data_IF_162412785393
#
_entry.id   IF_162412785393
#
_cell.length_a   1.000
_cell.length_b   1.000
_cell.length_c   1.000
_cell.angle_alpha   90.00
_cell.angle_beta   90.00
_cell.angle_gamma   90.00
#
_symmetry.space_group_name_H-M   'P 1'
#
loop_
_entity.id
_entity.type
_entity.pdbx_description
1 polymer ?
#
# COMPACT_ATOMS: atom_id res chain seq x y z
N UNK A 1 -13.42 3.65 -11.32
CA UNK A 1 -12.81 2.96 -10.19
C UNK A 1 -12.96 3.80 -8.91
N UNK A 2 -11.76 5.05 -9.22
CA UNK A 2 -11.44 6.11 -7.84
C UNK A 2 -12.33 6.28 -7.38
N UNK A 3 -13.91 7.03 -7.73
CA UNK A 3 -14.54 7.64 -7.05
C UNK A 3 -15.76 6.36 -5.97
N UNK A 4 -15.42 5.65 -6.75
CA UNK A 4 -16.19 4.29 -6.31
C UNK A 4 -15.65 3.79 -4.87
N UNK A 5 -14.62 3.58 -5.31
CA UNK A 5 -13.75 2.98 -4.11
C UNK A 5 -13.27 4.35 -2.55
N UNK A 6 -13.51 5.26 -3.35
CA UNK A 6 -13.05 6.38 -2.28
C UNK A 6 -14.47 6.53 -1.35
N UNK A 7 -15.54 6.14 -1.99
CA UNK A 7 -17.06 6.08 -1.59
C UNK A 7 -17.02 5.26 -0.61
N UNK A 8 -16.70 3.87 -1.08
CA UNK A 8 -16.78 2.67 -0.59
C UNK A 8 -16.04 2.63 0.81
N UNK A 9 -14.50 3.20 0.62
CA UNK A 9 -13.52 3.63 1.64
C UNK A 9 -14.05 4.34 3.28
N UNK A 10 -14.64 5.13 2.21
CA UNK A 10 -15.42 6.27 3.31
C UNK A 10 -16.75 5.21 4.24
N UNK A 11 -17.63 4.93 3.81
CA UNK A 11 -18.78 3.90 4.12
C UNK A 11 -17.95 2.69 5.19
N UNK A 12 -16.91 2.25 4.94
CA UNK A 12 -16.34 1.32 5.28
C UNK A 12 -15.67 1.97 6.45
N UNK A 13 -14.79 2.86 6.49
CA UNK A 13 -14.65 3.68 7.76
C UNK A 13 -15.65 4.59 8.20
N UNK A 14 -16.67 4.54 8.47
CA UNK A 14 -17.72 5.13 8.74
C UNK A 14 -18.29 3.74 9.61
N UNK A 15 -18.31 2.37 8.84
CA UNK A 15 -18.84 1.50 10.12
C UNK A 15 -17.83 0.74 10.67
N UNK A 16 -16.54 1.04 10.60
CA UNK A 16 -15.25 0.72 11.59
C UNK A 16 -15.57 1.55 12.47
N UNK A 17 -15.36 2.96 12.46
CA UNK A 17 -15.58 4.11 13.43
C UNK A 17 -16.68 3.40 14.70
N UNK A 18 -17.99 3.26 13.62
CA UNK A 18 -19.32 2.85 15.13
C UNK A 18 -18.81 1.73 15.53
N UNK A 19 -18.47 0.67 14.70
CA UNK A 19 -18.33 -0.22 15.75
C UNK A 19 -17.25 -0.32 16.90
N UNK A 20 -15.97 0.54 16.74
CA UNK A 20 -14.74 0.59 17.66
C UNK A 20 -15.24 1.53 18.41
N UNK A 21 -16.38 2.58 18.40
CA UNK A 21 -17.15 3.72 19.19
C UNK A 21 -17.71 2.46 20.59
N UNK A 22 -18.00 1.57 19.64
CA UNK A 22 -19.31 0.80 20.87
C UNK A 22 -18.23 0.00 21.41
N UNK A 23 -17.14 -0.33 21.77
CA UNK A 23 -15.74 -0.35 22.18
C UNK A 23 -15.15 0.48 22.91
N UNK A 24 -15.48 1.39 23.09
CA UNK A 24 -15.04 2.31 23.55
C UNK A 24 -12.62 3.05 22.40
N UNK A 25 -13.22 2.72 21.24
CA UNK A 25 -12.39 2.91 20.83
C UNK A 25 -12.22 4.30 19.60
N UNK A 26 -11.92 5.57 19.67
CA UNK A 26 -12.48 6.34 18.76
C UNK A 26 -11.34 6.11 17.64
N UNK A 27 -11.80 7.04 16.49
CA UNK A 27 -10.66 7.32 15.08
C UNK A 27 -10.03 5.81 14.53
N UNK A 28 -10.93 4.92 15.03
CA UNK A 28 -10.83 3.61 14.28
C UNK A 28 -11.01 3.72 12.31
N UNK A 29 -10.21 3.60 11.84
CA UNK A 29 -10.38 3.46 9.90
C UNK A 29 -9.83 2.07 9.42
N UNK A 30 -9.89 1.85 8.48
CA UNK A 30 -9.34 0.95 7.59
C UNK A 30 -7.63 1.21 6.88
N UNK A 31 -7.69 2.39 7.18
CA UNK A 31 -5.90 2.89 7.29
C UNK A 31 -5.65 2.47 8.15
N UNK A 32 -6.03 3.36 9.51
CA UNK A 32 -5.09 3.00 10.96
C UNK A 32 -4.79 0.94 11.24
N UNK A 33 -5.61 0.38 10.49
CA UNK A 33 -6.26 -1.05 10.70
C UNK A 33 -4.78 -1.77 9.92
N UNK A 34 -4.62 -1.36 8.54
CA UNK A 34 -3.86 -1.33 7.47
C UNK A 34 -2.11 -0.83 8.22
N UNK A 35 -2.45 0.10 8.77
CA UNK A 35 -1.19 0.91 9.24
C UNK A 35 -0.41 -0.23 10.44
N UNK A 36 -1.13 -0.38 11.30
CA UNK A 36 -0.87 -1.69 12.68
C UNK A 36 -0.57 -3.12 11.63
N UNK A 37 -1.08 -3.52 10.45
CA UNK A 37 -1.02 -4.76 10.00
C UNK A 37 0.03 -4.90 9.36
N UNK A 38 0.55 -3.63 8.79
CA UNK A 38 2.12 -4.15 7.77
C UNK A 38 2.85 -2.84 8.01
N UNK A 39 2.74 -2.13 9.17
CA UNK A 39 3.84 -1.24 10.06
C UNK A 39 5.22 -2.47 10.47
N UNK A 40 5.43 -3.52 10.18
CA UNK A 40 6.23 -4.78 10.75
C UNK A 40 6.89 -4.81 9.57
N UNK A 41 6.11 -4.76 8.05
CA UNK A 41 6.58 -4.78 7.14
C UNK A 41 7.21 -3.42 6.22
N UNK A 42 6.76 -2.38 6.49
CA UNK A 42 7.39 -1.15 6.21
C UNK A 42 8.77 -0.77 7.11
N UNK A 43 8.08 -1.62 8.20
CA UNK A 43 10.01 -1.09 9.38
C UNK A 43 11.16 -2.10 8.50
N UNK A 44 10.44 -3.13 8.11
CA UNK A 44 11.70 -4.21 7.41
C UNK A 44 12.26 -3.64 6.33
N UNK A 45 11.55 -3.04 5.62
CA UNK A 45 12.39 -2.32 4.13
C UNK A 45 12.92 -1.25 4.52
N UNK A 46 12.97 -0.48 5.58
CA UNK A 46 13.91 0.40 6.28
C UNK A 46 13.51 2.65 6.70
N UNK A 47 11.70 1.85 6.79
CA UNK A 47 11.11 2.94 7.43
C UNK A 47 11.78 3.15 8.91
N UNK A 48 11.54 4.16 9.53
CA UNK A 48 12.05 4.53 10.97
C UNK A 48 10.58 4.22 11.61
N UNK A 49 10.63 3.79 12.62
CA UNK A 49 9.44 3.05 13.21
C UNK A 49 8.57 3.72 13.94
N UNK A 50 8.42 5.39 13.98
CA UNK A 50 7.88 6.43 13.81
C UNK A 50 6.66 6.73 12.89
N UNK A 51 7.69 6.43 11.37
CA UNK A 51 6.68 6.93 10.12
C UNK A 51 6.44 5.52 9.89
N UNK A 52 6.79 4.24 10.70
CA UNK A 52 6.24 2.77 9.90
C UNK A 52 4.81 2.70 9.83
N UNK A 53 4.05 2.94 10.95
CA UNK A 53 2.74 2.78 10.58
C UNK A 53 1.83 3.63 9.70
N UNK A 54 2.20 4.83 9.49
CA UNK A 54 1.80 5.70 8.14
C UNK A 54 2.11 4.97 6.99
N UNK A 55 3.71 4.65 6.71
CA UNK A 55 3.74 3.45 5.27
C UNK A 55 3.40 1.97 5.33
N UNK A 56 3.00 1.68 6.48
CA UNK A 56 2.05 0.31 6.66
C UNK A 56 0.53 0.23 6.13
N UNK A 57 0.64 1.60 6.21
CA UNK A 57 -0.94 1.81 5.46
C UNK A 57 -1.62 2.14 4.11
N UNK A 58 -0.43 2.60 3.41
CA UNK A 58 -0.23 2.88 2.24
C UNK A 58 -0.16 1.58 1.59
N UNK A 59 1.13 1.15 2.06
CA UNK A 59 1.49 -0.55 1.48
C UNK A 59 0.18 -1.36 1.38
N UNK A 60 -0.21 -1.40 3.00
CA UNK A 60 -1.37 -2.57 2.61
C UNK A 60 -2.72 -1.55 1.77
N UNK A 61 -3.28 -0.34 1.90
CA UNK A 61 -4.19 -0.08 0.90
C UNK A 61 -3.36 -0.36 -0.57
N UNK A 62 -2.59 -0.05 -0.89
CA UNK A 62 -1.96 -0.74 -2.69
C UNK A 62 -2.26 -2.39 -2.12
N UNK A 63 -2.15 -3.15 -1.32
CA UNK A 63 -2.31 -4.62 -1.81
C UNK A 63 -3.82 -4.67 -1.64
N UNK A 64 -4.47 -4.62 -0.92
CA UNK A 64 -5.92 -4.70 -0.67
C UNK A 64 -7.12 -3.72 -1.96
N UNK A 65 -6.42 -2.76 -1.92
CA UNK A 65 -7.22 -1.53 -2.62
C UNK A 65 -6.09 -1.63 -4.40
N UNK A 66 -5.59 -0.71 -3.99
CA UNK A 66 -5.00 -0.57 -5.56
C UNK A 66 -4.03 0.73 -5.34
N UNK A 67 -2.84 1.11 -5.84
CA UNK A 67 -1.21 1.86 -5.46
C UNK A 67 -2.12 3.09 -6.24
N UNK A 68 -3.49 3.40 -7.33
CA UNK A 68 -3.56 4.70 -7.55
C UNK A 68 -4.43 5.62 -5.80
N UNK A 69 -5.56 4.78 -5.26
CA UNK A 69 -5.51 5.50 -3.89
C UNK A 69 -4.20 5.53 -3.00
N UNK A 70 -4.07 4.67 -2.69
CA UNK A 70 -2.55 4.52 -1.89
C UNK A 70 -1.56 6.10 -2.66
N UNK A 71 -1.86 6.19 -3.37
CA UNK A 71 -0.86 7.41 -4.05
C UNK A 71 -1.86 8.39 -3.67
N UNK A 72 -3.06 9.05 -3.98
CA UNK A 72 -3.32 9.79 -3.32
C UNK A 72 -3.60 9.91 -2.08
N UNK A 73 -3.57 9.11 -0.86
CA UNK A 73 -3.45 9.45 0.71
C UNK A 73 -1.98 9.70 0.93
N UNK A 74 -1.40 9.11 0.09
CA UNK A 74 0.13 9.20 -0.05
C UNK A 74 0.64 10.64 -0.20
N UNK A 75 0.10 11.32 -1.34
CA UNK A 75 0.42 12.88 -1.62
C UNK A 75 -0.16 14.18 -0.43
N UNK A 76 -1.16 13.72 0.94
CA UNK A 76 -1.33 14.25 2.13
C UNK A 76 0.13 14.66 2.73
N UNK A 77 1.25 13.73 2.67
CA UNK A 77 2.36 13.71 3.37
C UNK A 77 3.33 14.01 2.59
N UNK A 78 3.05 14.66 1.60
CA UNK A 78 4.30 15.07 0.05
C UNK A 78 4.66 16.69 0.41
N UNK A 79 3.02 17.40 0.97
CA UNK A 79 3.04 18.33 0.78
C UNK A 79 4.02 19.81 2.26
N UNK A 80 4.70 20.50 1.75
CA UNK A 80 4.95 21.27 3.08
C UNK A 80 4.15 21.50 4.08
N UNK A 81 3.23 21.48 3.69
CA UNK A 81 1.96 22.01 5.18
C UNK A 81 1.24 20.82 5.63
N UNK A 82 1.79 19.50 5.46
CA UNK A 82 1.31 18.28 6.32
C UNK A 82 1.59 18.72 7.48
N UNK A 83 -0.03 17.47 8.30
CA UNK A 83 0.32 17.66 9.43
C UNK A 83 1.61 16.87 10.15
N UNK A 84 1.69 15.71 8.96
CA UNK A 84 2.89 14.74 9.92
C UNK A 84 3.95 15.01 8.22
N UNK A 85 4.76 15.06 8.60
CA UNK A 85 6.47 15.10 7.34
C UNK A 85 7.08 14.10 7.50
N UNK A 86 6.83 13.30 6.68
CA UNK A 86 7.49 12.09 6.22
C UNK A 86 8.98 12.53 6.00
N UNK A 87 10.36 11.93 6.44
CA UNK A 87 11.77 12.01 6.12
C UNK A 87 11.53 11.59 4.80
N UNK A 88 12.71 11.89 3.84
CA UNK A 88 13.30 11.71 2.11
C UNK A 88 13.09 10.51 1.97
N UNK A 89 13.76 10.05 3.14
CA UNK A 89 13.86 7.79 2.90
C UNK A 89 12.67 7.61 2.79
N UNK A 90 12.16 7.85 3.47
CA UNK A 90 10.56 7.13 3.73
C UNK A 90 9.79 7.52 2.41
N UNK A 91 9.85 9.06 1.98
CA UNK A 91 9.40 9.31 0.76
C UNK A 91 9.85 8.30 0.11
N UNK A 92 10.92 8.31 -0.50
CA UNK A 92 11.38 7.19 -1.03
C UNK A 92 11.44 6.02 -1.15
N UNK A 93 11.23 5.34 0.24
CA UNK A 93 10.80 4.28 -0.03
C UNK A 93 9.30 4.16 -0.23
N UNK A 94 8.66 4.66 0.10
CA UNK A 94 7.35 4.83 -0.08
C UNK A 94 6.81 4.99 -1.78
N UNK A 95 7.34 5.87 -2.51
CA UNK A 95 7.63 6.21 -4.00
C UNK A 95 8.01 4.46 -4.74
N UNK A 96 8.70 4.09 -4.28
CA UNK A 96 9.33 2.96 -5.19
C UNK A 96 8.10 1.78 -4.30
N UNK A 97 8.11 1.45 -3.34
CA UNK A 97 6.81 -0.06 -2.78
C UNK A 97 5.66 0.44 -3.21
N UNK A 98 4.82 1.62 -3.39
CA UNK A 98 3.76 1.76 -4.41
C UNK A 98 3.92 1.62 -5.67
N UNK A 99 5.01 1.75 -6.94
CA UNK A 99 4.95 1.63 -7.78
C UNK A 99 4.86 0.21 -8.26
N UNK A 100 3.86 -0.26 -8.53
CA UNK A 100 3.25 -1.61 -9.34
C UNK A 100 1.83 -1.69 -9.38
N UNK A 101 1.21 -2.73 -9.66
CA UNK A 101 0.13 -3.43 -10.12
C UNK A 101 -0.16 -4.43 -9.24
N UNK A 102 0.80 -4.73 -8.20
CA UNK A 102 0.46 -5.96 -7.28
C UNK A 102 -0.49 -5.60 -5.99
N UNK A 103 -2.04 -5.99 -6.62
CA UNK A 103 -2.96 -5.67 -5.94
C UNK A 103 -4.11 -7.14 -6.25
N UNK A 104 -5.28 -6.84 -5.31
CA UNK A 104 -5.74 -8.55 -5.41
C UNK A 104 -6.81 -8.20 -6.41
N UNK A 105 -7.04 -6.91 -7.00
CA UNK A 105 -7.62 -6.27 -8.01
C UNK A 105 -7.15 -6.88 -9.47
N UNK A 106 -5.99 -6.88 -9.55
CA UNK A 106 -5.17 -7.07 -10.76
C UNK A 106 -5.32 -8.41 -11.40
N UNK A 107 -5.58 -9.38 -10.22
CA UNK A 107 -5.31 -10.65 -10.30
C UNK A 107 -7.14 -10.95 -11.40
N UNK A 108 -7.75 -10.23 -11.37
CA UNK A 108 -8.91 -10.31 -12.17
C UNK A 108 -9.07 -9.76 -13.43
N UNK A 109 -8.04 -8.51 -13.81
CA UNK A 109 -7.51 -8.04 -14.71
C UNK A 109 -6.69 -9.32 -15.45
N UNK A 110 -5.73 -9.86 -14.47
CA UNK A 110 -4.78 -10.80 -15.39
C UNK A 110 -5.74 -12.00 -16.39
N UNK A 111 -6.10 -12.63 -15.08
CA UNK A 111 -7.54 -13.98 -16.10
C UNK A 111 -8.00 -13.27 -17.31
N UNK A 112 -8.72 -11.61 -17.05
CA UNK A 112 -9.67 -11.40 -18.25
C UNK A 112 -8.51 -10.79 -19.54
N UNK A 113 -7.41 -10.29 -18.95
CA UNK A 113 -6.38 -10.32 -20.25
C UNK A 113 -5.78 -11.10 -20.37
N UNK A 114 -4.71 -11.87 -20.11
CA UNK A 114 -3.92 -13.06 -20.64
C UNK A 114 -5.03 -14.15 -20.66
N UNK A 115 -6.39 -14.34 -19.88
CA UNK A 115 -7.44 -15.67 -20.39
C UNK A 115 -7.93 -15.57 -21.33
N UNK A 116 -7.86 -14.37 -22.10
CA UNK A 116 -8.58 -14.16 -23.57
C UNK A 116 -7.44 -14.33 -24.41
N UNK A 117 -6.14 -14.24 -24.31
CA UNK A 117 -5.07 -13.97 -25.07
C UNK A 117 -4.70 -15.71 -25.05
N UNK A 118 -4.52 -16.63 -23.95
CA UNK A 118 -4.77 -17.98 -23.90
C UNK A 118 -5.96 -18.90 -23.13
N UNK A 119 -6.80 -18.62 -23.75
CA UNK A 119 -8.26 -19.45 -23.27
C UNK A 119 -8.36 -20.57 -22.07
N UNK A 120 -7.07 -21.87 -23.08
CA UNK A 120 -6.63 -22.62 -22.26
C UNK A 120 -6.23 -22.66 -20.83
N UNK A 121 -5.31 -21.67 -20.81
CA UNK A 121 -4.46 -21.28 -19.40
C UNK A 121 -5.38 -20.95 -18.97
N UNK A 122 -6.24 -20.13 -18.49
CA UNK A 122 -7.25 -19.60 -17.51
C UNK A 122 -7.57 -20.29 -16.13
N UNK A 123 -7.50 -21.40 -15.58
CA UNK A 123 -7.34 -21.74 -14.73
C UNK A 123 -5.99 -21.76 -14.18
N UNK A 124 -4.90 -21.75 -15.38
CA UNK A 124 -3.20 -21.85 -14.82
C UNK A 124 -3.39 -20.50 -13.92
N UNK A 125 -3.84 -19.41 -14.68
CA UNK A 125 -3.35 -17.84 -14.45
C UNK A 125 -4.42 -17.45 -13.38
N UNK A 126 -5.40 -17.83 -12.90
CA UNK A 126 -6.19 -17.62 -11.86
C UNK A 126 -5.48 -18.45 -10.27
N UNK A 127 -5.09 -19.90 -10.69
CA UNK A 127 -4.33 -20.36 -9.57
C UNK A 127 -3.82 -19.54 -9.12
N UNK A 128 -2.59 -19.23 -10.16
CA UNK A 128 -1.01 -18.50 -9.70
C UNK A 128 -1.30 -17.24 -9.28
N UNK A 129 -2.90 -16.90 -9.14
CA UNK A 129 -3.05 -15.33 -9.08
C UNK A 129 -2.34 -14.79 -7.79
N UNK A 130 -3.01 -14.90 -7.14
CA UNK A 130 -2.25 -14.72 -5.49
C UNK A 130 -0.72 -14.91 -4.90
N UNK A 131 0.00 -15.75 -5.47
CA UNK A 131 1.36 -15.78 -5.58
C UNK A 131 2.04 -14.91 -6.74
N UNK A 132 1.40 -14.54 -7.44
CA UNK A 132 1.80 -13.09 -8.50
C UNK A 132 1.88 -12.17 -7.63
N UNK A 133 0.40 -11.76 -6.87
CA UNK A 133 0.37 -10.25 -6.56
C UNK A 133 1.74 -10.44 -5.19
N UNK A 134 1.53 -11.67 -4.26
CA UNK A 134 2.61 -12.00 -3.65
C UNK A 134 4.28 -11.58 -4.37
N UNK A 135 4.69 -12.08 -5.19
CA UNK A 135 5.63 -11.96 -5.41
C UNK A 135 6.07 -10.63 -6.10
N UNK A 136 5.15 -9.77 -7.15
CA UNK A 136 5.13 -8.31 -7.14
C UNK A 136 4.89 -7.30 -6.48
N UNK A 137 4.66 -7.41 -5.42
CA UNK A 137 4.45 -6.81 -3.76
C UNK A 137 6.14 -6.70 -3.00
N UNK A 138 6.80 -8.42 -3.36
CA UNK A 138 8.31 -8.42 -2.58
C UNK A 138 8.62 -7.69 -3.65
N UNK A 139 9.01 -7.80 -4.91
CA UNK A 139 9.84 -7.03 -6.03
C UNK A 139 8.93 -5.36 -5.48
N UNK A 140 8.28 -5.07 -5.55
CA UNK A 140 8.55 -3.65 -5.53
C UNK A 140 8.55 -3.17 -3.96
N UNK A 141 8.52 -3.81 -2.91
CA UNK A 141 9.40 -3.97 -1.22
C UNK A 141 10.67 -3.90 -1.18
N UNK A 142 11.41 -4.55 -2.38
CA UNK A 142 12.72 -4.80 -2.38
C UNK A 142 13.20 -3.47 -3.23
N UNK A 143 12.51 -2.92 -3.99
CA UNK A 143 12.98 -1.80 -4.84
C UNK A 143 13.00 -0.55 -3.70
N UNK A 144 11.86 -0.45 -2.78
CA UNK A 144 11.82 0.23 -1.76
C UNK A 144 13.17 0.22 -0.75
N UNK A 145 13.22 -0.59 -0.46
CA UNK A 145 14.58 -1.23 0.30
C UNK A 145 15.56 -0.76 -0.23
N UNK A 146 16.11 -0.86 -1.30
CA UNK A 146 16.86 -0.92 -2.23
C UNK A 146 17.19 1.20 -2.49
N UNK A 147 15.99 1.81 -2.92
CA UNK A 147 15.81 2.91 -2.69
C UNK A 147 16.18 3.71 -1.28
N UNK A 148 15.73 2.90 0.05
CA UNK A 148 16.28 3.67 1.28
C UNK A 148 17.28 3.42 1.63
N UNK A 149 18.04 2.23 1.26
CA UNK A 149 19.77 2.00 1.42
C UNK A 149 20.58 3.15 0.79
N UNK A 150 20.35 3.23 -0.33
CA UNK A 150 20.72 4.40 -1.54
C UNK A 150 20.93 5.81 -0.93
N UNK A 151 19.75 6.29 -0.26
CA UNK A 151 19.18 7.72 -0.29
C UNK A 151 19.59 7.94 1.42
N UNK A 152 19.66 6.26 2.25
CA UNK A 152 20.06 6.88 3.76
C UNK A 152 21.57 7.27 3.24
N UNK A 153 22.22 6.21 2.64
CA UNK A 153 23.87 6.67 2.84
C UNK A 153 23.92 8.07 1.85
N UNK A 154 23.28 8.40 0.83
CA UNK A 154 23.92 9.30 0.03
C UNK A 154 23.66 10.55 0.58
N UNK A 155 22.37 10.70 2.02
CA UNK A 155 21.88 11.77 2.69
C UNK A 155 22.91 11.95 3.60
N UNK A 156 23.69 11.37 4.19
CA UNK A 156 24.75 11.34 5.43
C UNK A 156 25.87 12.22 4.95
N UNK A 157 26.20 12.18 3.50
CA UNK A 157 27.62 13.05 2.62
C UNK A 157 26.89 14.51 2.62
N UNK A 158 25.89 14.84 2.77
CA UNK A 158 25.61 16.14 2.50
C UNK A 158 25.15 16.88 4.42
#
# INVERSE_FOLDING_TARGET
MLIAFIALIAMLNWIISAIAGFIGQDGVTLQSLLGYLFRPIAWSIGVPWDEAQISGALIGEKLILNEFIAYVDFTNYLSSNAETQLSPKTIAIGTFALCGFANLGSIAILVGGLGSMAPNRRSDVARMGLRTVIAGSLSNLMSGAIAGLFIGIAGAVL
#
